data_IF_679548725883
#
_entry.id   IF_679548725883
#
_cell.length_a   1.000
_cell.length_b   1.000
_cell.length_c   1.000
_cell.angle_alpha   90.00
_cell.angle_beta   90.00
_cell.angle_gamma   90.00
#
_symmetry.space_group_name_H-M   'P 1'
#
loop_
_entity.id
_entity.type
_entity.pdbx_description
1 polymer ?
#
# COMPACT_ATOMS: atom_id res chain seq x y z
N UNK A 1 -11.43 5.08 11.90
CA UNK A 1 -12.75 4.47 10.98
C UNK A 1 -13.74 4.40 11.50
N UNK A 2 -14.18 4.46 12.92
CA UNK A 2 -15.13 4.74 13.99
C UNK A 2 -15.87 6.43 13.54
N UNK A 3 -14.91 7.14 14.24
CA UNK A 3 -15.44 8.42 14.09
C UNK A 3 -15.57 8.88 12.22
N UNK A 4 -15.45 8.04 11.55
CA UNK A 4 -15.96 8.07 10.43
C UNK A 4 -17.37 7.74 9.81
N UNK A 5 -17.48 6.46 10.44
CA UNK A 5 -18.64 5.87 10.14
C UNK A 5 -19.98 6.38 11.41
N UNK A 6 -19.48 7.01 12.30
CA UNK A 6 -20.35 7.73 13.13
C UNK A 6 -21.37 8.98 12.05
N UNK A 7 -20.31 9.78 10.91
CA UNK A 7 -21.21 10.52 10.31
C UNK A 7 -21.45 10.24 8.69
N UNK A 8 -20.65 9.01 8.70
CA UNK A 8 -21.03 8.74 7.62
C UNK A 8 -21.58 7.31 6.95
N UNK A 9 -22.72 7.02 6.68
CA UNK A 9 -23.64 6.10 6.07
C UNK A 9 -23.28 5.19 4.93
N UNK A 10 -22.54 6.33 4.11
CA UNK A 10 -21.99 5.35 2.97
C UNK A 10 -20.81 4.42 2.90
N UNK A 11 -20.21 3.94 1.61
CA UNK A 11 -19.19 2.62 1.91
C UNK A 11 -18.16 3.58 1.97
N UNK A 12 -17.40 3.07 2.91
CA UNK A 12 -15.46 3.58 3.52
C UNK A 12 -15.07 2.59 2.82
N UNK A 13 -14.04 3.05 2.11
CA UNK A 13 -12.85 2.25 1.49
C UNK A 13 -11.87 2.52 2.82
N UNK A 14 -11.14 1.36 2.89
CA UNK A 14 -9.65 1.64 3.82
C UNK A 14 -8.66 1.76 3.00
N UNK A 15 -7.29 2.35 3.08
CA UNK A 15 -6.47 2.57 2.40
C UNK A 15 -5.10 2.41 3.08
N UNK A 16 -3.84 2.30 3.01
CA UNK A 16 -2.30 2.17 3.52
C UNK A 16 -2.53 1.12 4.23
N UNK A 17 -1.20 0.66 4.33
CA UNK A 17 -0.87 -0.61 4.97
C UNK A 17 -1.30 -1.80 4.88
N UNK A 18 -2.63 -2.18 4.09
CA UNK A 18 -3.04 -3.43 3.85
C UNK A 18 -2.11 -4.24 2.47
N UNK A 19 -2.00 -4.95 2.91
CA UNK A 19 -0.98 -5.91 2.24
C UNK A 19 -1.26 -7.74 1.90
N UNK A 20 -2.28 -7.82 2.91
CA UNK A 20 -2.43 -9.71 2.81
C UNK A 20 -4.32 -9.44 3.46
N UNK A 21 -4.46 -10.24 3.26
CA UNK A 21 -5.87 -11.14 3.68
C UNK A 21 -6.22 -10.84 5.18
N UNK A 22 -5.12 -10.88 6.00
CA UNK A 22 -5.37 -10.43 7.27
C UNK A 22 -5.84 -8.97 7.63
N UNK A 23 -4.72 -7.97 6.71
CA UNK A 23 -4.86 -7.00 7.07
C UNK A 23 -6.56 -6.32 6.48
N UNK A 24 -7.01 -6.99 5.14
CA UNK A 24 -8.18 -7.06 4.80
C UNK A 24 -9.47 -6.97 5.64
N UNK A 25 -9.45 -8.22 6.61
CA UNK A 25 -10.16 -8.67 7.48
C UNK A 25 -10.06 -7.39 8.80
N UNK A 26 -8.65 -6.87 9.17
CA UNK A 26 -8.76 -6.03 9.95
C UNK A 26 -9.44 -4.82 9.50
N UNK A 27 -9.29 -4.18 8.66
CA UNK A 27 -10.13 -3.21 7.81
C UNK A 27 -12.01 -3.26 8.01
N UNK A 28 -12.29 -4.84 7.68
CA UNK A 28 -13.67 -4.73 7.71
C UNK A 28 -14.04 -4.52 9.32
N UNK A 29 -12.96 -4.91 10.10
CA UNK A 29 -13.49 -5.03 11.95
C UNK A 29 -13.31 -3.94 11.98
N UNK A 30 -13.03 -3.20 11.56
CA UNK A 30 -12.64 -1.79 12.12
C UNK A 30 -13.58 -0.84 11.50
N UNK A 31 -14.30 -1.35 10.53
CA UNK A 31 -15.38 -1.03 10.13
C UNK A 31 -15.77 -0.20 8.98
N UNK A 32 -14.93 -0.53 7.93
CA UNK A 32 -14.64 -0.26 6.33
C UNK A 32 -15.16 -1.60 5.82
N UNK A 33 -15.76 -0.65 4.44
CA UNK A 33 -16.82 -1.91 4.00
C UNK A 33 -15.88 -2.92 2.75
N UNK A 34 -14.34 -1.62 2.08
CA UNK A 34 -13.51 -2.37 1.48
C UNK A 34 -12.01 -1.65 1.60
N UNK A 35 -11.14 -2.64 1.04
CA UNK A 35 -9.93 -2.58 1.42
C UNK A 35 -8.80 -1.94 -0.08
N UNK A 36 -8.58 -1.10 -0.13
CA UNK A 36 -7.57 -0.63 -1.29
C UNK A 36 -6.07 -0.70 -1.53
N UNK A 37 -5.68 -1.71 -1.58
CA UNK A 37 -4.32 -2.16 -1.74
C UNK A 37 -3.57 -1.70 -3.33
N UNK A 38 -2.77 -0.69 -3.15
CA UNK A 38 -2.28 -0.15 -3.91
C UNK A 38 -0.62 -0.92 -4.74
N UNK A 39 0.67 -0.76 -3.39
CA UNK A 39 1.54 -1.39 -4.10
C UNK A 39 1.77 -2.57 -3.81
N UNK A 40 1.65 -3.04 -4.03
CA UNK A 40 1.40 -5.16 -4.01
C UNK A 40 0.71 -5.19 -5.86
N UNK A 41 0.02 -4.55 -6.15
CA UNK A 41 -0.39 -4.29 -7.89
C UNK A 41 0.60 -3.91 -8.52
N UNK A 42 1.30 -2.89 -8.22
CA UNK A 42 2.35 -2.32 -8.72
C UNK A 42 3.43 -3.54 -9.15
N UNK A 43 3.85 -4.38 -8.35
CA UNK A 43 4.78 -5.72 -8.57
C UNK A 43 4.27 -6.48 -9.72
N UNK A 44 3.12 -6.43 -9.91
CA UNK A 44 2.31 -7.12 -11.04
C UNK A 44 2.82 -7.63 -12.23
N UNK A 45 2.69 -8.35 -12.98
CA UNK A 45 3.14 -8.72 -14.79
C UNK A 45 2.35 -7.27 -15.38
N UNK A 46 1.09 -7.16 -14.99
CA UNK A 46 0.04 -6.51 -15.63
C UNK A 46 0.66 -5.25 -15.38
N UNK A 47 0.82 -4.66 -14.41
CA UNK A 47 1.30 -3.09 -13.81
C UNK A 47 2.40 -2.46 -14.87
N UNK A 48 2.28 -0.97 -15.68
CA UNK A 48 2.66 -0.65 -16.74
C UNK A 48 4.23 -0.06 -15.49
N UNK A 49 4.46 -0.48 -14.25
CA UNK A 49 5.76 -0.25 -13.90
C UNK A 49 6.98 -0.65 -14.59
N UNK A 50 7.87 0.52 -14.58
CA UNK A 50 9.30 -0.34 -15.10
C UNK A 50 9.81 -1.50 -14.58
N UNK A 51 10.55 -2.79 -15.11
CA UNK A 51 10.90 -3.87 -14.62
C UNK A 51 12.23 -3.53 -13.29
N UNK A 52 12.38 -2.22 -13.58
CA UNK A 52 13.60 -1.59 -12.26
C UNK A 52 12.29 -1.10 -10.72
N UNK A 53 11.71 -0.07 -11.40
CA UNK A 53 10.55 -0.30 -10.28
C UNK A 53 10.04 -1.31 -9.51
N UNK A 54 9.53 -2.38 -10.33
CA UNK A 54 9.01 -3.94 -9.85
C UNK A 54 10.04 -4.09 -8.61
N UNK A 55 11.53 -4.52 -9.48
CA UNK A 55 12.24 -5.32 -8.73
C UNK A 55 12.89 -4.49 -7.94
N UNK A 56 12.54 -2.92 -7.70
CA UNK A 56 12.94 -2.42 -6.33
C UNK A 56 11.93 -2.60 -5.39
N UNK A 57 10.49 -2.73 -5.53
CA UNK A 57 9.48 -3.02 -4.55
C UNK A 57 10.00 -4.35 -3.81
N UNK A 58 10.38 -5.47 -4.92
CA UNK A 58 10.36 -6.82 -4.01
C UNK A 58 11.71 -6.74 -2.98
N UNK A 59 12.75 -6.01 -3.59
CA UNK A 59 14.25 -5.73 -2.32
C UNK A 59 13.62 -4.69 -1.17
N UNK A 60 12.53 -3.98 -1.00
CA UNK A 60 12.55 -3.06 -0.62
C UNK A 60 11.70 -3.75 1.20
N UNK A 61 12.16 -2.80 2.11
CA UNK A 61 11.47 -3.03 3.49
C UNK A 61 10.74 -2.01 3.71
N UNK A 62 10.23 -1.42 4.83
CA UNK A 62 9.56 -1.24 5.67
C UNK A 62 10.55 0.25 5.56
N UNK A 63 11.96 0.29 6.01
CA UNK A 63 12.72 1.34 5.94
C UNK A 63 13.29 2.06 5.10
N UNK A 64 12.59 1.69 3.78
CA UNK A 64 12.53 1.76 2.34
C UNK A 64 11.98 2.81 1.91
N UNK A 65 10.73 3.32 2.24
CA UNK A 65 9.74 4.26 2.28
C UNK A 65 10.16 5.67 2.94
N UNK A 66 10.28 6.17 1.87
CA UNK A 66 10.47 7.73 2.73
C UNK A 66 9.70 8.72 2.93
N UNK A 67 9.17 9.45 3.15
CA UNK A 67 7.94 10.92 2.69
C UNK A 67 8.59 12.16 2.17
N UNK A 68 8.67 12.14 0.80
CA UNK A 68 9.09 13.01 0.47
C UNK A 68 8.31 14.22 -0.58
N UNK A 69 8.12 15.17 -0.83
CA UNK A 69 7.45 16.47 -1.23
C UNK A 69 8.35 16.31 -2.77
N UNK A 70 8.88 15.99 -3.25
CA UNK A 70 9.94 16.33 -4.59
C UNK A 70 8.71 15.96 -5.64
N UNK A 71 7.82 15.52 -5.12
CA UNK A 71 6.78 15.00 -6.83
C UNK A 71 6.12 16.04 -6.88
N UNK A 72 5.57 16.44 -6.13
CA UNK A 72 4.51 17.95 -6.83
C UNK A 72 4.38 18.63 -5.51
N UNK A 73 5.37 18.79 -4.50
CA UNK A 73 5.26 19.96 -3.50
C UNK A 73 4.25 19.63 -2.10
N UNK A 74 3.76 18.25 -2.50
CA UNK A 74 2.52 17.65 -1.29
C UNK A 74 3.57 16.20 -0.91
N UNK A 75 3.64 16.19 0.16
CA UNK A 75 4.44 14.85 0.85
C UNK A 75 3.49 13.51 0.60
N UNK A 76 4.70 12.63 -0.05
CA UNK A 76 4.16 11.19 -0.41
C UNK A 76 5.05 10.42 -0.16
N UNK A 77 4.72 9.16 -0.23
CA UNK A 77 5.51 8.07 -0.09
C UNK A 77 6.38 7.56 -0.76
N UNK A 78 7.28 8.01 -0.90
CA UNK A 78 8.43 7.44 -2.07
C UNK A 78 9.23 6.33 -1.71
N UNK A 79 9.77 5.65 -2.57
CA UNK A 79 10.67 4.60 -2.91
C UNK A 79 12.21 5.54 -2.29
N UNK A 80 13.01 4.79 -1.32
CA UNK A 80 14.30 5.64 -0.89
C UNK A 80 15.19 5.34 -2.26
N UNK A 81 15.15 3.98 -2.84
CA UNK A 81 15.73 4.07 -4.15
C UNK A 81 15.53 4.70 -5.53
N UNK A 82 14.57 5.08 -5.48
CA UNK A 82 14.44 6.08 -6.37
C UNK A 82 14.61 7.73 -6.11
N UNK A 83 14.19 8.26 -4.52
CA UNK A 83 14.72 9.19 -4.07
C UNK A 83 16.35 9.50 -4.24
N UNK A 84 17.33 8.47 -4.25
CA UNK A 84 18.75 8.29 -3.69
C UNK A 84 19.23 8.75 -5.18
N UNK A 85 18.58 8.36 -6.37
CA UNK A 85 19.25 8.38 -7.63
C UNK A 85 18.42 9.87 -8.24
N UNK A 86 17.53 10.69 -7.20
CA UNK A 86 16.93 11.81 -7.82
C UNK A 86 18.16 12.75 -7.19
N UNK A 87 18.88 12.55 -5.78
CA UNK A 87 19.53 12.78 -5.30
C UNK A 87 21.09 13.45 -6.25
N UNK A 88 21.48 12.72 -7.28
CA UNK A 88 22.23 12.81 -8.26
C UNK A 88 22.02 13.62 -9.49
N UNK A 89 20.72 14.22 -9.16
CA UNK A 89 20.60 15.05 -10.80
C UNK A 89 19.95 16.59 -10.28
N UNK A 90 19.52 16.97 -8.90
CA UNK A 90 18.82 18.02 -8.92
C UNK A 90 18.63 18.19 -7.46
N UNK A 91 19.69 19.50 -6.96
CA UNK A 91 18.66 20.19 -5.91
C UNK A 91 17.68 21.44 -6.65
N UNK A 92 16.90 21.16 -5.68
CA UNK A 92 15.21 21.73 -6.09
C UNK A 92 14.21 21.99 -4.97
N UNK A 93 14.07 22.36 -3.72
CA UNK A 93 12.74 22.37 -3.26
C UNK A 93 11.92 23.37 -4.21
N UNK A 94 11.03 23.21 -4.88
CA UNK A 94 10.05 24.41 -5.13
C UNK A 94 9.09 24.17 -4.01
N UNK A 95 8.67 25.46 -3.73
CA UNK A 95 7.42 25.95 -2.79
C UNK A 95 6.55 25.97 -3.24
N UNK A 96 5.85 25.17 -2.51
CA UNK A 96 3.87 24.61 -3.47
C UNK A 96 3.87 23.65 -4.06
N UNK A 97 2.67 23.71 -3.93
CA UNK A 97 1.99 22.18 -4.74
C UNK A 97 2.40 22.40 -6.58
N UNK A 98 2.57 21.64 -7.44
CA UNK A 98 2.64 22.00 -8.41
C UNK A 98 1.94 20.57 -9.40
N UNK A 99 0.93 20.66 -9.66
CA UNK A 99 -0.09 19.38 -10.05
C UNK A 99 0.45 19.80 -11.87
N UNK A 100 1.44 20.31 -12.58
CA UNK A 100 2.26 19.91 -13.47
C UNK A 100 3.29 19.04 -13.35
N UNK A 101 4.39 19.26 -12.28
CA UNK A 101 5.16 18.55 -12.02
C UNK A 101 4.45 17.09 -11.56
N UNK A 102 3.02 16.86 -10.94
CA UNK A 102 2.81 15.76 -10.17
C UNK A 102 2.19 14.81 -11.70
N UNK A 103 2.14 15.33 -12.63
CA UNK A 103 1.34 14.68 -13.77
C UNK A 103 2.92 14.33 -14.62
N UNK A 104 3.63 14.96 -14.71
CA UNK A 104 4.47 14.86 -15.61
C UNK A 104 5.60 13.92 -14.78
N UNK A 105 5.62 13.35 -13.37
CA UNK A 105 6.47 12.50 -13.02
C UNK A 105 5.92 11.43 -12.94
N UNK A 106 5.21 10.42 -14.18
CA UNK A 106 5.35 9.24 -14.30
C UNK A 106 6.16 8.19 -14.26
N UNK A 107 7.64 8.44 -13.87
CA UNK A 107 8.29 7.88 -13.28
C UNK A 107 8.39 7.65 -11.76
N UNK A 108 7.63 8.18 -11.17
CA UNK A 108 8.18 8.81 -9.63
C UNK A 108 7.52 7.42 -9.42
N UNK A 109 8.53 6.60 -8.02
CA UNK A 109 8.06 5.42 -7.92
C UNK A 109 7.53 5.31 -6.38
N UNK A 110 6.20 5.41 -6.29
CA UNK A 110 5.83 5.50 -5.06
C UNK A 110 5.47 4.21 -4.24
N UNK A 111 5.37 4.25 -3.19
CA UNK A 111 5.62 2.91 -1.85
C UNK A 111 4.79 2.85 -0.83
N UNK A 112 3.38 2.25 -0.23
CA UNK A 112 3.14 2.70 0.78
C UNK A 112 3.68 1.41 1.89
N UNK A 113 3.64 1.21 3.12
CA UNK A 113 4.16 0.60 3.79
C UNK A 113 3.36 -1.10 3.59
N UNK A 114 2.63 -1.07 2.72
CA UNK A 114 2.43 -2.41 2.37
C UNK A 114 3.40 -3.21 1.77
N UNK A 115 4.68 -2.26 1.29
CA UNK A 115 5.76 -3.02 0.63
C UNK A 115 6.32 -4.44 1.18
N UNK A 116 6.06 -4.11 2.94
CA UNK A 116 6.39 -5.49 3.42
C UNK A 116 6.34 -6.72 3.18
N UNK A 117 5.07 -6.29 2.23
CA UNK A 117 4.02 -7.81 1.84
C UNK A 117 4.49 -8.17 0.41
N UNK A 118 5.02 -7.33 -0.32
CA UNK A 118 5.97 -7.38 -1.49
C UNK A 118 6.95 -8.65 -1.95
N UNK A 119 6.62 -9.83 -1.99
CA UNK A 119 8.33 -11.14 -2.03
C UNK A 119 8.12 -11.25 -3.03
N UNK A 120 7.98 -11.06 -4.01
CA UNK A 120 7.99 -11.41 -5.69
C UNK A 120 7.37 -10.56 -6.53
N UNK A 121 7.76 -11.12 -7.90
CA UNK A 121 6.65 -11.05 -9.11
C UNK A 121 5.90 -11.91 -9.36
N UNK A 122 4.82 -11.33 -9.42
CA UNK A 122 3.08 -12.40 -9.49
C UNK A 122 2.24 -11.88 -10.70
N UNK A 123 1.39 -12.46 -10.98
CA UNK A 123 0.84 -11.90 -12.09
C UNK A 123 -0.87 -11.73 -10.71
N UNK A 124 -1.88 -10.67 -11.58
CA UNK A 124 -2.91 -10.11 -10.95
C UNK A 124 -3.75 -10.97 -10.32
N UNK A 125 -4.03 -12.13 -11.23
CA UNK A 125 -4.82 -13.38 -10.74
C UNK A 125 -4.06 -14.13 -9.49
N UNK A 126 -2.99 -14.64 -9.28
CA UNK A 126 -2.14 -14.93 -8.68
C UNK A 126 -2.46 -14.42 -7.26
N UNK A 127 -1.98 -13.06 -7.68
CA UNK A 127 -2.05 -12.03 -6.02
C UNK A 127 -3.79 -12.07 -5.41
N UNK A 128 -4.70 -11.75 -6.49
CA UNK A 128 -6.13 -11.93 -6.00
C UNK A 128 -6.24 -13.27 -5.25
N UNK A 129 -6.01 -14.24 -5.90
CA UNK A 129 -6.51 -15.84 -5.65
C UNK A 129 -5.40 -15.77 -4.19
N UNK A 130 -4.29 -15.57 -3.90
CA UNK A 130 -3.34 -15.48 -2.34
C UNK A 130 -4.51 -14.54 -1.26
N UNK A 131 -4.52 -13.40 -1.85
CA UNK A 131 -5.21 -12.67 -0.70
C UNK A 131 -6.55 -12.71 -0.13
N UNK A 132 -7.39 -13.70 -1.17
CA UNK A 132 -8.60 -14.21 -0.80
C UNK A 132 -8.20 -15.48 -0.17
N UNK A 133 -7.70 -15.95 -0.16
CA UNK A 133 -6.78 -17.13 -0.05
C UNK A 133 -6.65 -16.99 1.57
N UNK A 134 -5.88 -16.48 1.98
CA UNK A 134 -5.19 -15.31 3.24
C UNK A 134 -6.34 -14.95 4.00
N UNK A 135 -7.48 -14.15 3.13
CA UNK A 135 -8.69 -13.48 4.23
C UNK A 135 -9.43 -14.60 4.51
N UNK A 136 -10.03 -15.42 3.88
CA UNK A 136 -10.85 -17.07 4.27
C UNK A 136 -9.78 -17.75 5.55
N UNK A 137 -8.48 -17.73 5.64
CA UNK A 137 -7.94 -18.19 6.49
C UNK A 137 -7.63 -17.74 7.74
N UNK A 138 -7.62 -15.89 7.49
CA UNK A 138 -7.96 -15.32 8.75
C UNK A 138 -9.21 -15.20 9.69
N UNK A 139 -10.50 -15.26 8.84
CA UNK A 139 -11.47 -15.52 9.12
C UNK A 139 -12.13 -16.88 9.80
N UNK A 140 -11.17 -17.87 9.36
CA UNK A 140 -11.52 -19.20 10.31
C UNK A 140 -10.78 -18.99 11.56
N UNK A 141 -9.49 -18.53 11.66
CA UNK A 141 -8.48 -18.28 12.69
C UNK A 141 -9.47 -17.80 13.74
N UNK A 142 -10.04 -16.48 13.25
CA UNK A 142 -10.83 -15.47 14.39
C UNK A 142 -12.36 -16.15 15.18
N UNK A 143 -12.43 -16.67 14.21
CA UNK A 143 -14.06 -17.72 14.58
C UNK A 143 -13.55 -18.65 15.58
N UNK A 144 -12.51 -19.57 15.74
CA UNK A 144 -12.02 -20.77 16.34
C UNK A 144 -11.21 -19.88 17.75
N UNK A 145 -10.86 -18.27 17.50
CA UNK A 145 -10.31 -17.72 18.40
C UNK A 145 -12.08 -17.44 19.51
N UNK A 146 -12.68 -17.16 18.80
CA UNK A 146 -14.21 -16.36 19.70
C UNK A 146 -14.50 -17.65 20.03
N UNK A 147 -14.35 -19.02 19.77
CA UNK A 147 -15.37 -20.11 20.74
C UNK A 147 -14.74 -20.65 20.73
N UNK A 148 -12.73 -20.24 21.85
CA UNK A 148 -12.65 -20.28 22.62
C UNK A 148 -12.39 -20.23 23.97
N UNK A 149 -13.21 -18.82 23.81
CA UNK A 149 -13.67 -18.38 25.06
C UNK A 149 -12.22 -17.44 25.64
N UNK A 150 -11.42 -17.39 24.81
CA UNK A 150 -9.56 -16.28 25.03
C UNK A 150 -9.85 -14.85 25.17
N UNK A 151 -9.82 -14.33 26.10
CA UNK A 151 -10.13 -12.78 26.77
C UNK A 151 -8.57 -12.36 25.63
N UNK A 152 -9.51 -11.52 25.37
CA UNK A 152 -8.63 -10.58 23.95
C UNK A 152 -8.06 -9.78 25.27
N UNK A 153 -6.44 -10.22 25.35
CA UNK A 153 -5.54 -9.17 26.47
C UNK A 153 -5.24 -8.08 25.57
#
# INVERSE_FOLDING_TARGET
MRAVRERFDGPLVLAGGIADGRSILAAQTAGADLAYIGTRFIATAESRASDEYRRALVASTLDDVRLSDRVGGIPASLLAAWLDRQDGERGGSGDGFAQDQLLSNADAWSAGHSVFGVHGLTTVDELVAELAGQYRQARRELVALCAEGRPVG
#
